data_IF_298110247668
#
_entry.id   IF_298110247668
#
_cell.length_a   1.000
_cell.length_b   1.000
_cell.length_c   1.000
_cell.angle_alpha   90.00
_cell.angle_beta   90.00
_cell.angle_gamma   90.00
#
_symmetry.space_group_name_H-M   'P 1'
#
loop_
_entity.id
_entity.type
_entity.pdbx_description
1 polymer ?
#
# COMPACT_ATOMS: atom_id res chain seq x y z
N UNK A 1 23.50 69.77 -7.42
CA UNK A 1 22.30 71.25 -7.29
C UNK A 1 21.27 70.93 -8.37
N UNK A 2 20.40 70.79 -7.68
CA UNK A 2 19.62 71.06 -6.78
C UNK A 2 18.14 70.27 -6.15
N UNK A 3 18.61 70.18 -4.56
CA UNK A 3 16.79 69.77 -4.04
C UNK A 3 16.04 70.79 -4.47
N UNK A 4 14.96 70.05 -4.56
CA UNK A 4 13.69 70.67 -4.39
C UNK A 4 12.71 69.97 -3.59
N UNK A 5 12.89 70.38 -2.31
CA UNK A 5 11.97 70.47 -0.86
C UNK A 5 10.58 71.42 -1.60
N UNK A 6 9.75 70.87 -2.04
CA UNK A 6 8.83 72.12 -1.93
C UNK A 6 7.59 71.60 -0.62
N UNK A 7 7.84 72.40 0.19
CA UNK A 7 6.80 72.30 1.37
C UNK A 7 5.88 72.20 1.45
N UNK A 8 5.72 70.94 2.19
CA UNK A 8 3.95 70.46 2.59
C UNK A 8 3.74 71.44 3.98
N UNK A 9 3.73 72.44 3.60
CA UNK A 9 3.43 73.02 5.34
C UNK A 9 2.67 72.42 6.15
N UNK A 10 3.38 72.15 7.07
CA UNK A 10 2.43 71.67 8.37
C UNK A 10 1.42 70.24 8.45
N UNK A 11 0.18 71.40 7.99
CA UNK A 11 -0.99 70.71 7.31
C UNK A 11 -1.01 69.39 6.50
N UNK A 12 0.38 69.21 5.75
CA UNK A 12 0.49 68.00 4.70
C UNK A 12 1.24 66.69 5.11
N UNK A 13 2.24 66.77 6.62
CA UNK A 13 2.26 65.67 7.74
C UNK A 13 1.41 65.44 8.47
N UNK A 14 0.44 66.72 8.62
CA UNK A 14 -0.82 66.04 9.50
C UNK A 14 -1.49 65.46 8.50
N UNK A 15 -1.94 65.50 7.34
CA UNK A 15 -3.26 64.96 6.70
C UNK A 15 -2.00 63.43 6.74
N UNK A 16 -0.75 63.34 6.17
CA UNK A 16 -0.58 61.97 6.09
C UNK A 16 -0.51 61.57 7.24
N UNK A 17 -0.16 61.80 8.22
CA UNK A 17 -0.15 61.07 9.62
C UNK A 17 -1.40 60.77 10.15
N UNK A 18 -2.77 61.48 9.79
CA UNK A 18 -4.18 61.01 10.30
C UNK A 18 -4.55 59.92 8.78
N UNK A 19 -4.59 60.66 7.27
CA UNK A 19 -5.10 59.73 6.66
C UNK A 19 -4.41 58.28 6.51
N UNK A 20 -3.45 58.04 6.79
CA UNK A 20 -2.99 56.84 6.69
C UNK A 20 -3.20 55.33 7.47
N UNK A 21 -3.19 56.03 8.52
CA UNK A 21 -3.88 54.93 9.76
C UNK A 21 -5.33 55.06 9.92
N UNK A 22 -5.95 55.57 9.57
CA UNK A 22 -7.76 56.38 9.10
C UNK A 22 -7.64 54.85 8.16
N UNK A 23 -6.87 55.49 7.08
CA UNK A 23 -7.02 54.22 5.98
C UNK A 23 -6.60 52.34 5.89
N UNK A 24 -5.67 52.55 7.25
CA UNK A 24 -5.10 51.31 7.87
C UNK A 24 -6.69 50.48 8.38
N UNK A 25 -7.28 50.99 9.18
CA UNK A 25 -8.72 51.11 10.11
C UNK A 25 -9.58 50.61 9.13
N UNK A 26 -10.11 51.28 8.54
CA UNK A 26 -10.86 51.04 7.15
C UNK A 26 -10.65 49.57 6.71
N UNK A 27 -9.15 49.52 6.13
CA UNK A 27 -9.10 47.96 5.39
C UNK A 27 -8.81 47.33 6.75
N UNK A 28 -8.74 46.93 8.14
CA UNK A 28 -8.88 46.18 8.69
C UNK A 28 -10.29 45.73 9.39
N UNK A 29 -10.92 47.16 9.12
CA UNK A 29 -12.74 46.57 9.27
C UNK A 29 -13.09 46.06 8.18
N UNK A 30 -12.76 46.08 6.91
CA UNK A 30 -13.15 45.69 6.06
C UNK A 30 -12.98 44.04 5.96
N UNK A 31 -11.73 43.56 6.51
CA UNK A 31 -11.37 42.16 6.32
C UNK A 31 -12.37 41.54 7.42
N UNK A 32 -12.54 42.06 8.31
CA UNK A 32 -13.52 41.75 9.56
C UNK A 32 -14.96 41.40 8.91
N UNK A 33 -15.37 42.42 8.48
CA UNK A 33 -16.91 42.65 7.69
C UNK A 33 -16.67 41.56 6.43
N UNK A 34 -15.96 41.41 5.95
CA UNK A 34 -15.74 39.97 5.06
C UNK A 34 -15.80 38.76 5.50
N UNK A 35 -15.03 38.81 6.90
CA UNK A 35 -14.89 37.30 7.26
C UNK A 35 -16.51 37.09 7.80
N UNK A 36 -17.23 37.78 8.38
CA UNK A 36 -18.15 38.37 8.78
C UNK A 36 -19.33 37.60 7.78
N UNK A 37 -19.06 37.71 6.32
CA UNK A 37 -20.17 37.57 5.18
C UNK A 37 -20.92 38.69 4.89
N UNK A 38 -20.32 39.88 5.12
CA UNK A 38 -21.20 41.43 5.09
C UNK A 38 -20.27 41.87 3.67
N UNK A 39 -21.64 41.64 3.07
CA UNK A 39 -20.87 42.33 1.12
C UNK A 39 -20.52 43.92 1.27
N UNK A 40 -19.62 44.10 1.48
CA UNK A 40 -18.70 45.42 1.94
C UNK A 40 -18.74 46.41 0.59
N UNK A 41 -19.58 45.95 -1.01
CA UNK A 41 -19.80 46.36 -2.00
C UNK A 41 -20.82 47.43 -1.79
N UNK A 42 -21.89 46.96 -0.82
CA UNK A 42 -23.08 47.86 -0.57
C UNK A 42 -23.04 49.15 -0.24
N UNK A 43 -22.26 48.92 0.89
CA UNK A 43 -22.43 50.23 1.86
C UNK A 43 -21.42 51.67 0.89
N UNK A 44 -20.45 51.19 -0.04
CA UNK A 44 -19.60 51.61 -1.16
C UNK A 44 -20.31 52.32 -2.37
N UNK A 45 -21.18 51.38 -2.58
CA UNK A 45 -22.54 51.64 -3.92
C UNK A 45 -23.65 53.07 -3.69
N UNK A 46 -23.68 53.26 -2.18
CA UNK A 46 -24.89 54.08 -1.55
C UNK A 46 -24.61 55.35 -0.92
N UNK A 47 -23.00 55.17 -0.70
CA UNK A 47 -22.58 56.33 -0.30
C UNK A 47 -21.79 56.74 -1.49
N UNK A 48 -21.03 56.28 -2.60
CA UNK A 48 -20.90 56.96 -4.13
C UNK A 48 -21.78 57.36 -4.38
N UNK A 49 -22.85 56.91 -4.42
CA UNK A 49 -24.19 57.90 -4.92
C UNK A 49 -24.58 59.21 -4.66
N UNK A 50 -23.75 59.25 -3.00
CA UNK A 50 -24.12 60.53 -2.36
C UNK A 50 -23.38 61.50 -1.93
N UNK A 51 -21.85 61.20 -2.43
CA UNK A 51 -20.80 62.22 -2.64
C UNK A 51 -20.15 62.62 -3.79
N UNK A 52 -20.43 63.87 -4.19
CA UNK A 52 -19.92 63.96 -5.58
C UNK A 52 -18.79 63.82 -6.25
N UNK A 53 -17.46 64.00 -5.07
CA UNK A 53 -15.83 63.25 -5.55
C UNK A 53 -15.92 61.81 -6.17
N UNK A 54 -17.21 61.54 -5.35
CA UNK A 54 -16.85 59.83 -5.37
C UNK A 54 -17.74 59.22 -6.84
N UNK A 55 -18.20 60.07 -7.67
CA UNK A 55 -19.19 59.93 -8.70
C UNK A 55 -18.49 60.09 -10.23
N UNK A 56 -17.08 60.69 -9.99
CA UNK A 56 -16.12 61.04 -11.11
C UNK A 56 -15.27 59.71 -11.19
N UNK A 57 -14.77 58.96 -10.13
CA UNK A 57 -14.32 58.04 -10.07
C UNK A 57 -15.07 56.58 -10.32
N UNK A 58 -16.52 56.53 -10.66
CA UNK A 58 -17.43 55.49 -11.02
C UNK A 58 -18.06 55.90 -12.46
N UNK A 59 -17.51 55.44 -13.46
CA UNK A 59 -18.05 55.93 -14.55
C UNK A 59 -19.78 54.95 -14.62
N UNK A 60 -20.34 55.86 -14.81
CA UNK A 60 -22.02 55.39 -14.83
C UNK A 60 -22.00 54.88 -16.51
N UNK A 61 -23.03 54.31 -16.32
CA UNK A 61 -23.23 53.15 -17.75
C UNK A 61 -24.28 52.95 -18.57
N UNK A 62 -24.10 53.59 -19.53
CA UNK A 62 -24.59 53.48 -20.92
C UNK A 62 -24.73 52.72 -22.18
N UNK A 63 -22.91 52.84 -22.27
CA UNK A 63 -22.09 51.92 -23.15
C UNK A 63 -21.55 50.53 -22.85
N UNK A 64 -22.24 50.41 -21.63
CA UNK A 64 -21.44 49.21 -20.99
C UNK A 64 -22.93 47.97 -20.82
N UNK A 65 -23.97 48.73 -21.40
CA UNK A 65 -25.34 46.70 -21.09
C UNK A 65 -24.90 46.20 -22.46
N UNK A 66 -24.39 46.98 -23.71
CA UNK A 66 -24.87 46.45 -24.43
C UNK A 66 -23.15 45.20 -25.26
N UNK A 67 -22.23 45.31 -24.25
CA UNK A 67 -20.78 44.87 -24.53
C UNK A 67 -21.15 44.14 -22.84
N UNK A 68 -21.81 44.23 -22.13
CA UNK A 68 -21.87 43.20 -20.85
C UNK A 68 -22.67 42.29 -21.52
N UNK A 69 -23.46 42.05 -22.23
CA UNK A 69 -24.44 41.20 -22.67
C UNK A 69 -23.89 40.39 -23.40
N UNK A 70 -22.68 40.53 -24.75
CA UNK A 70 -21.77 39.88 -25.59
C UNK A 70 -20.79 39.34 -25.02
N UNK A 71 -20.20 39.94 -23.99
CA UNK A 71 -19.32 39.57 -23.09
C UNK A 71 -20.05 37.93 -21.92
N UNK A 72 -21.28 38.10 -21.68
CA UNK A 72 -21.45 36.82 -20.93
C UNK A 72 -22.16 35.80 -22.14
N UNK A 73 -22.58 36.27 -23.28
CA UNK A 73 -22.77 35.03 -24.21
C UNK A 73 -21.47 34.81 -24.51
N UNK A 74 -20.15 35.25 -24.60
CA UNK A 74 -19.37 34.36 -24.96
C UNK A 74 -18.78 33.58 -23.84
N UNK A 75 -18.89 34.22 -22.70
CA UNK A 75 -18.42 33.76 -21.07
C UNK A 75 -19.29 32.23 -21.02
N UNK A 76 -20.30 32.16 -21.33
CA UNK A 76 -21.15 31.22 -21.47
C UNK A 76 -21.12 30.21 -22.73
N UNK A 77 -20.88 30.05 -24.03
CA UNK A 77 -20.43 29.52 -24.58
C UNK A 77 -18.61 28.87 -24.50
N UNK A 78 -17.94 29.52 -23.40
CA UNK A 78 -16.25 29.37 -23.07
C UNK A 78 -16.68 28.08 -21.84
N UNK A 79 -17.54 28.75 -21.14
CA UNK A 79 -17.56 27.69 -20.11
C UNK A 79 -18.48 26.09 -20.43
N UNK A 80 -19.19 26.52 -21.19
CA UNK A 80 -20.30 25.26 -21.95
C UNK A 80 -19.04 24.56 -23.07
N UNK A 81 -18.22 24.81 -23.28
CA UNK A 81 -17.07 24.20 -24.26
C UNK A 81 -16.24 23.51 -22.71
N UNK A 82 -15.75 24.21 -21.53
CA UNK A 82 -14.62 23.85 -20.97
C UNK A 82 -15.78 22.48 -20.19
N UNK A 83 -17.11 22.79 -19.36
CA UNK A 83 -17.93 21.79 -19.44
C UNK A 83 -17.83 20.33 -20.02
N UNK A 84 -17.53 20.73 -21.71
CA UNK A 84 -17.81 19.66 -22.54
C UNK A 84 -16.96 18.90 -22.60
N UNK A 85 -15.38 19.91 -22.60
CA UNK A 85 -14.33 19.07 -22.58
C UNK A 85 -13.73 17.82 -21.42
N UNK A 86 -14.00 19.01 -20.48
CA UNK A 86 -13.62 17.95 -18.60
C UNK A 86 -14.86 16.68 -18.24
N UNK A 87 -15.75 17.50 -19.08
CA UNK A 87 -17.16 15.43 -19.11
C UNK A 87 -16.49 14.49 -19.86
N UNK A 88 -15.69 15.06 -20.94
CA UNK A 88 -15.09 14.35 -21.77
C UNK A 88 -13.81 13.63 -21.06
N UNK A 89 -13.12 14.41 -20.61
CA UNK A 89 -11.79 13.97 -19.55
C UNK A 89 -12.12 12.73 -18.87
N UNK A 90 -13.09 12.97 -17.80
CA UNK A 90 -13.86 12.86 -16.95
C UNK A 90 -14.33 10.87 -17.62
N UNK A 91 -14.82 11.58 -18.65
CA UNK A 91 -15.32 9.83 -19.19
C UNK A 91 -13.83 9.26 -19.63
N UNK A 92 -12.66 9.24 -20.19
CA UNK A 92 -11.35 8.37 -20.32
C UNK A 92 -11.16 8.12 -19.11
N UNK A 93 -10.89 8.84 -18.52
CA UNK A 93 -10.23 8.76 -16.99
C UNK A 93 -11.32 7.34 -16.05
N UNK A 94 -12.60 8.17 -16.16
CA UNK A 94 -13.23 6.66 -15.58
C UNK A 94 -13.08 4.98 -16.25
N UNK A 95 -12.91 5.47 -17.97
CA UNK A 95 -12.56 3.89 -18.78
C UNK A 95 -11.33 3.35 -18.56
N UNK A 96 -9.73 4.19 -18.17
CA UNK A 96 -9.05 4.09 -17.68
C UNK A 96 -9.06 3.55 -16.76
N UNK A 97 -9.64 3.60 -15.48
CA UNK A 97 -9.85 3.03 -14.23
C UNK A 97 -10.77 1.88 -14.46
N UNK A 98 -11.31 1.75 -14.81
CA UNK A 98 -12.34 0.26 -15.28
C UNK A 98 -11.27 -0.28 -16.04
N UNK A 99 -10.70 -0.36 -16.67
CA UNK A 99 -9.84 -0.98 -17.78
C UNK A 99 -8.50 -1.70 -16.47
N UNK A 100 -8.35 -1.01 -15.37
CA UNK A 100 -7.18 -0.94 -14.70
C UNK A 100 -7.90 -1.63 -13.98
N UNK A 101 -8.80 -1.54 -13.06
CA UNK A 101 -9.16 -2.35 -12.33
C UNK A 101 -9.86 -3.81 -12.81
N UNK A 102 -9.48 -4.04 -13.82
CA UNK A 102 -10.12 -5.22 -14.69
C UNK A 102 -9.14 -5.88 -14.53
N UNK A 103 -7.76 -5.30 -15.29
CA UNK A 103 -6.37 -6.12 -15.48
C UNK A 103 -5.76 -6.10 -14.22
N UNK A 104 -6.31 -5.56 -12.86
CA UNK A 104 -5.62 -6.04 -11.74
C UNK A 104 -6.78 -7.13 -11.43
N UNK A 105 -7.93 -7.26 -11.34
CA UNK A 105 -9.04 -8.53 -11.26
C UNK A 105 -8.45 -9.77 -12.08
N UNK A 106 -8.16 -9.62 -12.94
CA UNK A 106 -7.27 -10.68 -13.89
C UNK A 106 -5.94 -10.84 -13.50
N UNK A 107 -5.06 -10.04 -13.04
CA UNK A 107 -3.54 -10.57 -12.43
C UNK A 107 -4.06 -11.14 -11.19
N UNK A 108 -4.83 -10.41 -9.94
CA UNK A 108 -4.95 -11.30 -9.06
C UNK A 108 -5.93 -12.90 -8.89
N UNK A 109 -6.28 -13.06 -9.67
CA UNK A 109 -7.05 -14.17 -10.26
C UNK A 109 -5.96 -14.96 -10.58
N UNK A 110 -4.91 -14.72 -11.33
CA UNK A 110 -4.00 -15.37 -12.22
C UNK A 110 -3.01 -15.61 -11.05
N UNK A 111 -2.52 -14.85 -10.22
CA UNK A 111 -1.76 -14.82 -8.88
C UNK A 111 -2.43 -15.98 -8.21
N UNK A 112 -3.65 -15.71 -7.39
CA UNK A 112 -4.69 -17.15 -6.85
C UNK A 112 -4.13 -18.19 -7.76
N UNK A 113 -4.25 -18.57 -8.96
CA UNK A 113 -3.98 -19.94 -10.09
C UNK A 113 -2.88 -20.34 -9.48
N UNK A 114 -1.85 -19.43 -9.77
CA UNK A 114 -0.36 -20.21 -9.86
C UNK A 114 -0.06 -20.46 -8.49
N UNK A 115 -0.99 -19.77 -7.35
CA UNK A 115 -0.72 -20.10 -5.90
C UNK A 115 -0.64 -21.30 -5.71
N UNK A 116 -2.18 -21.49 -6.31
CA UNK A 116 -2.83 -23.17 -5.64
C UNK A 116 -2.19 -24.10 -6.65
N UNK A 117 -1.44 -24.17 -7.82
CA UNK A 117 -0.73 -24.67 -8.50
C UNK A 117 0.62 -25.08 -7.98
N UNK A 118 1.42 -24.26 -7.34
CA UNK A 118 2.33 -23.99 -6.29
C UNK A 118 2.50 -24.97 -5.14
N UNK A 119 1.05 -24.54 -4.64
CA UNK A 119 1.08 -25.44 -3.21
C UNK A 119 0.27 -26.79 -3.03
N UNK A 120 -0.20 -26.97 -4.69
CA UNK A 120 -0.40 -28.67 -5.29
C UNK A 120 0.31 -29.33 -5.51
N UNK A 121 1.44 -28.37 -6.47
CA UNK A 121 3.08 -29.20 -6.74
C UNK A 121 3.54 -29.75 -5.71
N UNK A 122 3.75 -28.81 -4.93
CA UNK A 122 4.54 -28.50 -3.48
C UNK A 122 4.09 -29.90 -2.80
N UNK A 123 2.70 -30.55 -2.59
CA UNK A 123 2.24 -31.14 -2.18
C UNK A 123 2.46 -32.80 -2.35
N UNK A 124 2.76 -32.79 -3.80
CA UNK A 124 2.23 -33.62 -4.85
C UNK A 124 3.82 -34.20 -4.57
N UNK A 125 4.67 -33.17 -4.78
CA UNK A 125 6.45 -34.06 -4.12
C UNK A 125 6.79 -34.43 -2.68
N UNK A 126 6.09 -33.59 -1.99
CA UNK A 126 6.73 -34.27 -0.49
C UNK A 126 5.38 -35.61 -0.11
N UNK A 127 4.27 -36.20 -1.13
CA UNK A 127 3.91 -36.73 -1.10
C UNK A 127 4.39 -38.30 -2.02
N UNK A 128 5.02 -37.60 -2.97
CA UNK A 128 6.22 -38.74 -3.66
C UNK A 128 7.40 -39.18 -3.16
N UNK A 129 7.93 -37.65 -2.18
CA UNK A 129 9.39 -38.26 -1.81
C UNK A 129 9.00 -39.05 -0.42
N UNK A 130 7.69 -38.95 0.39
CA UNK A 130 7.37 -39.97 1.54
C UNK A 130 6.90 -41.46 0.76
N UNK A 131 6.08 -41.34 -0.17
CA UNK A 131 6.02 -42.69 -0.96
C UNK A 131 7.54 -43.77 -1.12
N UNK A 132 8.29 -42.62 -1.96
CA UNK A 132 9.42 -43.06 -2.50
C UNK A 132 10.13 -43.77 -1.28
N UNK A 133 10.74 -42.73 0.08
CA UNK A 133 11.03 -43.18 1.27
C UNK A 133 11.05 -44.13 2.23
N UNK A 134 9.33 -44.40 2.10
CA UNK A 134 8.49 -45.54 2.66
C UNK A 134 8.99 -46.71 1.54
N UNK A 135 9.21 -46.68 0.77
CA UNK A 135 9.21 -48.04 -0.54
C UNK A 135 10.46 -48.38 -0.37
N UNK A 136 11.70 -47.33 -0.05
CA UNK A 136 13.32 -48.09 0.07
C UNK A 136 13.53 -48.54 1.36
N UNK A 137 12.65 -48.45 2.77
CA UNK A 137 12.87 -48.59 3.92
C UNK A 137 12.52 -49.72 3.79
N UNK A 138 11.17 -49.78 3.19
CA UNK A 138 9.99 -51.47 3.60
C UNK A 138 11.10 -52.24 3.02
N UNK A 139 11.56 -52.35 1.39
CA UNK A 139 12.60 -53.48 0.99
C UNK A 139 13.92 -53.36 1.91
N UNK A 140 14.35 -52.19 2.18
CA UNK A 140 15.69 -52.86 3.18
C UNK A 140 15.27 -52.98 4.54
N UNK A 141 13.94 -53.28 5.02
CA UNK A 141 13.67 -53.89 6.69
C UNK A 141 13.48 -55.71 5.94
N UNK A 142 13.04 -55.47 4.90
CA UNK A 142 12.76 -56.87 4.15
C UNK A 142 14.03 -57.59 3.88
N UNK A 143 15.27 -57.16 3.60
CA UNK A 143 16.46 -57.31 2.93
C UNK A 143 17.15 -58.18 4.76
N UNK A 144 16.60 -57.30 5.32
CA UNK A 144 17.63 -57.73 6.78
C UNK A 144 16.99 -58.68 7.80
N UNK A 145 15.41 -58.38 7.70
CA UNK A 145 14.59 -59.81 7.95
C UNK A 145 15.03 -60.73 7.54
N UNK A 146 15.44 -61.22 5.80
CA UNK A 146 15.53 -62.18 5.70
C UNK A 146 16.90 -62.79 5.88
N UNK A 147 17.86 -62.03 6.19
CA UNK A 147 19.42 -62.20 6.50
C UNK A 147 19.37 -62.98 8.07
N UNK A 148 20.62 -63.31 7.95
CA UNK A 148 21.33 -63.94 9.44
C UNK A 148 21.45 -62.85 10.09
N UNK A 149 21.65 -63.20 11.13
CA UNK A 149 21.67 -62.00 12.39
C UNK A 149 22.72 -61.25 12.62
N UNK A 150 23.69 -62.50 12.51
CA UNK A 150 25.52 -62.38 12.95
C UNK A 150 25.76 -61.36 11.52
N UNK A 151 25.31 -61.72 10.42
CA UNK A 151 25.84 -60.41 9.24
C UNK A 151 25.03 -59.36 9.69
N UNK A 152 23.68 -59.57 9.54
CA UNK A 152 22.61 -58.37 9.87
C UNK A 152 23.53 -57.23 10.73
N UNK A 153 24.09 -58.10 11.95
CA UNK A 153 24.18 -56.73 13.38
C UNK A 153 26.11 -56.56 12.60
N UNK A 154 26.34 -57.07 11.88
CA UNK A 154 28.21 -56.84 11.30
C UNK A 154 28.13 -55.74 10.40
N UNK A 155 26.94 -55.82 9.61
CA UNK A 155 26.37 -54.60 8.58
C UNK A 155 25.92 -53.46 9.26
N UNK A 156 24.80 -53.51 10.05
CA UNK A 156 24.06 -52.29 11.11
C UNK A 156 24.88 -51.70 11.54
N UNK A 157 26.47 -51.92 12.77
CA UNK A 157 27.17 -51.74 12.88
C UNK A 157 28.15 -50.30 11.76
N UNK A 158 27.86 -50.85 10.50
CA UNK A 158 29.25 -49.67 10.12
C UNK A 158 28.23 -48.97 9.08
N UNK A 159 26.71 -48.80 9.23
CA UNK A 159 25.91 -48.20 8.43
C UNK A 159 25.34 -46.74 8.93
N UNK A 160 24.90 -45.68 8.75
CA UNK A 160 24.68 -44.66 8.89
C UNK A 160 23.64 -44.82 10.60
N UNK A 161 23.87 -44.16 11.13
CA UNK A 161 23.10 -43.93 12.17
C UNK A 161 21.34 -44.46 12.15
N UNK A 162 20.79 -43.29 12.10
CA UNK A 162 19.79 -43.38 10.91
C UNK A 162 18.67 -44.08 10.10
N UNK A 163 20.30 -45.03 9.32
CA UNK A 163 19.81 -46.12 8.70
C UNK A 163 19.65 -47.21 9.09
N UNK A 164 20.33 -47.22 10.27
CA UNK A 164 20.61 -48.60 11.62
C UNK A 164 19.04 -48.61 12.20
N UNK A 165 18.88 -47.19 12.82
CA UNK A 165 17.79 -47.57 13.67
C UNK A 165 16.22 -47.45 12.83
N UNK A 166 16.24 -47.10 11.26
CA UNK A 166 15.15 -47.28 10.53
C UNK A 166 14.92 -48.97 10.37
N UNK A 167 15.88 -49.21 9.96
CA UNK A 167 16.01 -51.24 9.94
C UNK A 167 15.51 -51.37 11.32
N UNK A 168 16.57 -51.19 11.92
CA UNK A 168 16.38 -52.20 13.28
C UNK A 168 14.68 -51.84 13.87
N UNK A 169 13.92 -50.68 13.86
CA UNK A 169 13.02 -50.57 14.34
C UNK A 169 11.77 -51.24 13.70
N UNK A 170 11.76 -51.71 12.05
CA UNK A 170 11.09 -52.41 11.26
C UNK A 170 10.98 -53.77 11.45
N UNK A 171 12.06 -54.10 12.12
CA UNK A 171 12.01 -55.82 12.17
C UNK A 171 11.08 -56.02 13.38
N UNK A 172 10.55 -57.56 13.64
CA UNK A 172 10.33 -58.17 14.62
C UNK A 172 11.05 -58.22 15.74
N UNK A 173 10.45 -58.26 17.22
CA UNK A 173 10.77 -58.27 18.28
C UNK A 173 11.92 -59.05 18.25
N UNK A 174 11.24 -60.46 18.00
CA UNK A 174 12.28 -61.60 17.97
C UNK A 174 13.62 -61.25 16.95
N UNK A 175 13.66 -61.11 15.91
CA UNK A 175 15.04 -60.37 15.40
C UNK A 175 15.55 -59.31 16.05
N UNK A 176 15.11 -58.30 16.17
CA UNK A 176 15.46 -57.51 16.34
C UNK A 176 16.38 -57.66 18.08
N UNK A 177 15.95 -58.85 18.87
CA UNK A 177 16.89 -59.92 19.96
C UNK A 177 17.41 -60.41 19.66
N UNK A 178 17.78 -61.11 17.91
CA UNK A 178 18.41 -61.90 17.66
C UNK A 178 19.53 -61.28 17.26
N UNK A 179 19.27 -59.96 16.57
CA UNK A 179 20.46 -59.00 15.78
C UNK A 179 20.94 -58.21 17.14
N UNK A 180 20.77 -57.94 18.17
CA UNK A 180 21.25 -57.03 19.24
C UNK A 180 22.01 -57.98 20.04
N UNK A 181 21.63 -59.28 20.33
CA UNK A 181 22.41 -60.80 21.19
C UNK A 181 23.97 -60.60 20.13
N UNK A 182 23.85 -60.30 19.32
CA UNK A 182 25.13 -60.95 17.97
C UNK A 182 26.16 -59.44 17.93
N UNK A 183 25.80 -58.19 18.55
CA UNK A 183 26.81 -56.88 19.29
C UNK A 183 27.84 -57.25 20.15
N UNK A 184 28.09 -56.60 20.37
CA UNK A 184 28.71 -55.88 21.69
C UNK A 184 28.14 -55.42 22.51
N UNK A 185 28.68 -55.68 23.91
CA UNK A 185 27.29 -54.91 24.81
C UNK A 185 27.23 -53.31 24.58
N UNK A 186 28.39 -52.77 24.26
CA UNK A 186 28.44 -51.01 24.04
C UNK A 186 27.17 -51.07 22.68
N UNK A 187 27.30 -51.66 22.29
CA UNK A 187 26.69 -51.45 20.98
C UNK A 187 25.48 -51.56 20.84
N UNK A 188 24.70 -52.65 21.80
CA UNK A 188 23.59 -52.98 21.65
C UNK A 188 22.87 -52.07 23.17
N UNK A 189 23.54 -51.77 24.07
CA UNK A 189 23.14 -50.36 24.43
C UNK A 189 22.90 -49.36 23.90
N UNK A 190 23.79 -49.04 23.11
CA UNK A 190 23.76 -48.18 22.33
C UNK A 190 22.30 -47.88 21.12
N UNK A 191 22.06 -48.93 20.58
CA UNK A 191 21.33 -48.98 19.69
C UNK A 191 19.59 -49.31 20.18
N UNK A 192 19.37 -49.71 21.43
CA UNK A 192 18.85 -49.95 22.55
C UNK A 192 17.98 -48.36 23.45
N UNK A 193 18.67 -47.67 23.77
CA UNK A 193 18.19 -46.23 23.80
C UNK A 193 18.31 -45.60 22.88
N UNK A 194 18.72 -45.39 21.75
CA UNK A 194 18.27 -44.68 20.84
C UNK A 194 16.27 -45.47 19.87
N UNK A 195 16.55 -46.54 20.23
CA UNK A 195 15.34 -47.14 19.66
C UNK A 195 14.23 -46.78 20.70
N UNK A 196 14.51 -46.66 22.36
CA UNK A 196 13.72 -46.32 23.29
C UNK A 196 13.48 -45.13 23.06
N UNK A 197 14.13 -44.39 22.57
CA UNK A 197 13.87 -42.42 22.47
C UNK A 197 13.34 -42.18 21.59
N UNK A 198 13.37 -42.91 20.41
CA UNK A 198 12.68 -42.39 19.47
C UNK A 198 11.02 -43.00 19.44
N UNK A 199 10.97 -44.00 20.10
CA UNK A 199 9.20 -44.72 20.34
C UNK A 199 9.05 -43.70 21.22
N UNK A 200 9.25 -42.71 21.96
CA UNK A 200 8.71 -41.93 23.31
C UNK A 200 8.45 -40.31 22.21
N UNK A 201 8.82 -40.15 21.08
CA UNK A 201 8.38 -39.04 20.33
C UNK A 201 6.36 -38.90 19.54
N UNK A 202 6.05 -39.84 20.36
CA UNK A 202 3.93 -39.63 19.50
C UNK A 202 3.64 -38.91 20.98
#
# INVERSE_FOLDING_TARGET
MADKEKGSGKFGSILLFIIIPLIFLIIVASIVLWAAGVDVMKPIQETAAKTPVLKELVPETKETKSAAEKQKEDRTASLEKTIKEQKSEINILNKDLDTSKSEIDNLNQKIRSLKQEAEQQQKTDETKKAASDSAGKDKMINIYKSMDSGKAASIIVKLKEKEALDILNGLSKKQLADILTKLTPEQAAKYTEKLSADGNKE
#
